data_IF_858454548662
#
_entry.id   IF_858454548662
#
_cell.length_a   1.000
_cell.length_b   1.000
_cell.length_c   1.000
_cell.angle_alpha   90.00
_cell.angle_beta   90.00
_cell.angle_gamma   90.00
#
_symmetry.space_group_name_H-M   'P 1'
#
loop_
_entity.id
_entity.type
_entity.pdbx_description
1 polymer ?
#
# COMPACT_ATOMS: atom_id res chain seq x y z
N UNK A 1 0.73 79.66 44.54
CA UNK A 1 -0.36 79.57 45.63
C UNK A 1 -1.09 78.69 45.58
N UNK A 2 -1.24 77.46 46.57
CA UNK A 2 -0.48 77.22 47.48
C UNK A 2 -0.37 75.19 47.07
N UNK A 3 0.82 75.14 47.98
CA UNK A 3 1.09 74.16 49.57
C UNK A 3 0.21 73.31 49.31
N UNK A 4 1.01 72.03 50.28
CA UNK A 4 0.68 71.00 51.13
C UNK A 4 0.71 69.79 50.94
N UNK A 5 1.08 68.56 50.88
CA UNK A 5 1.34 68.45 52.22
C UNK A 5 2.87 66.67 52.34
N UNK A 6 3.53 66.47 53.03
CA UNK A 6 4.03 65.09 53.15
C UNK A 6 3.17 64.42 54.16
N UNK A 7 3.72 63.17 54.46
CA UNK A 7 4.49 61.96 54.54
C UNK A 7 4.30 60.62 53.69
N UNK A 8 5.47 59.90 53.54
CA UNK A 8 5.97 58.64 53.56
C UNK A 8 4.83 57.46 54.11
N UNK A 9 4.91 56.27 53.05
CA UNK A 9 5.14 54.88 53.81
C UNK A 9 5.81 54.10 52.48
N UNK A 10 6.82 53.30 53.56
CA UNK A 10 7.62 52.36 52.55
C UNK A 10 6.99 51.34 51.89
N UNK A 11 7.59 50.59 50.87
CA UNK A 11 7.36 49.60 50.45
C UNK A 11 8.39 48.87 48.91
N UNK A 12 9.47 48.29 49.54
CA UNK A 12 10.33 48.63 47.90
C UNK A 12 9.31 46.82 47.14
N UNK A 13 9.27 47.43 46.18
CA UNK A 13 8.43 46.82 45.04
C UNK A 13 9.58 46.62 44.35
N UNK A 14 10.55 45.20 44.00
CA UNK A 14 11.68 44.74 43.36
C UNK A 14 11.18 44.73 42.24
N UNK A 15 11.53 44.78 41.17
CA UNK A 15 11.07 44.74 39.29
C UNK A 15 11.09 42.85 39.34
N UNK A 16 9.87 42.21 39.47
CA UNK A 16 9.88 41.40 38.31
C UNK A 16 10.16 41.75 36.66
N UNK A 17 11.22 41.13 36.09
CA UNK A 17 11.17 41.52 34.69
C UNK A 17 10.29 40.13 34.41
N UNK A 18 9.14 40.92 33.34
CA UNK A 18 8.44 40.10 32.63
C UNK A 18 9.16 39.15 31.29
N UNK A 19 9.48 37.74 31.55
CA UNK A 19 10.10 37.37 30.51
C UNK A 19 8.88 37.08 29.60
N UNK A 20 8.18 37.63 28.74
CA UNK A 20 8.17 37.52 27.27
C UNK A 20 8.00 36.14 26.73
N UNK A 21 7.75 34.99 27.64
CA UNK A 21 7.79 33.49 26.69
C UNK A 21 6.93 33.53 25.45
N UNK A 22 7.82 34.28 23.92
CA UNK A 22 7.46 33.87 22.86
C UNK A 22 6.82 32.50 22.87
N UNK A 23 5.60 32.19 22.36
CA UNK A 23 5.21 30.82 22.02
C UNK A 23 5.91 30.69 20.46
N UNK A 24 6.42 29.97 20.22
CA UNK A 24 7.72 30.01 18.91
C UNK A 24 6.32 28.86 18.77
N UNK A 25 5.49 29.16 18.01
CA UNK A 25 4.86 28.11 17.30
C UNK A 25 5.51 27.55 15.98
N UNK A 26 5.55 26.62 16.36
CA UNK A 26 6.13 25.07 15.58
C UNK A 26 5.62 25.28 14.22
N UNK A 27 6.30 26.44 13.27
CA UNK A 27 6.02 26.50 11.86
C UNK A 27 5.77 24.79 11.87
N UNK A 28 5.19 24.67 11.33
CA UNK A 28 4.97 23.01 9.98
C UNK A 28 6.10 23.12 9.07
N UNK A 29 7.28 22.20 9.52
CA UNK A 29 8.40 22.06 8.58
C UNK A 29 7.79 21.52 7.26
N UNK A 30 7.85 22.66 6.07
CA UNK A 30 7.34 22.18 5.05
C UNK A 30 7.75 20.73 4.31
N UNK A 31 6.10 19.57 4.29
CA UNK A 31 6.63 18.48 3.44
C UNK A 31 7.66 18.03 3.06
N UNK A 32 8.81 17.58 3.25
CA UNK A 32 9.88 17.35 2.21
C UNK A 32 9.05 15.45 1.74
N UNK A 33 7.91 15.69 0.67
CA UNK A 33 8.12 14.40 -0.03
C UNK A 33 9.36 13.68 -0.29
N UNK A 34 8.94 12.70 -0.51
CA UNK A 34 10.39 11.92 -1.19
C UNK A 34 10.42 12.45 -2.63
N UNK A 35 11.46 12.60 -3.17
CA UNK A 35 11.97 12.83 -4.54
C UNK A 35 11.91 11.00 -4.92
N UNK A 36 10.78 10.92 -5.87
CA UNK A 36 10.78 9.48 -6.85
C UNK A 36 12.38 9.37 -7.13
N UNK A 37 12.87 8.12 -7.52
CA UNK A 37 13.58 7.45 -8.29
C UNK A 37 13.25 8.05 -9.95
N UNK A 38 13.77 8.55 -10.77
CA UNK A 38 12.91 8.01 -12.22
C UNK A 38 13.78 7.11 -12.68
N UNK A 39 12.66 6.25 -13.50
CA UNK A 39 13.11 4.69 -14.39
C UNK A 39 14.08 5.17 -14.77
N UNK A 40 14.33 6.80 -16.09
CA UNK A 40 15.19 6.82 -16.68
C UNK A 40 17.19 7.11 -16.04
N UNK A 41 17.04 7.19 -14.52
CA UNK A 41 18.04 7.14 -13.95
C UNK A 41 18.02 6.14 -12.97
N UNK A 42 17.09 5.41 -13.28
CA UNK A 42 17.83 3.73 -12.52
C UNK A 42 17.90 2.66 -13.52
N UNK A 43 17.04 2.58 -14.64
CA UNK A 43 17.26 1.65 -15.44
C UNK A 43 17.82 1.98 -16.86
N UNK A 44 18.65 0.96 -17.62
CA UNK A 44 19.33 1.20 -18.82
C UNK A 44 18.16 1.32 -19.94
N UNK A 45 18.24 1.37 -20.98
CA UNK A 45 17.10 1.84 -22.38
C UNK A 45 15.81 2.30 -22.44
N UNK A 46 15.50 2.96 -21.32
CA UNK A 46 14.11 4.16 -21.06
C UNK A 46 13.88 4.65 -21.94
N UNK A 47 12.83 3.86 -22.83
CA UNK A 47 11.92 5.42 -23.88
C UNK A 47 10.71 5.82 -24.14
N UNK A 48 9.76 4.81 -24.20
CA UNK A 48 8.05 5.40 -23.51
C UNK A 48 7.82 5.48 -22.37
N UNK A 49 8.93 4.60 -21.61
CA UNK A 49 8.31 4.99 -19.97
C UNK A 49 8.96 6.10 -19.75
N UNK A 50 9.57 7.10 -20.14
CA UNK A 50 10.40 8.10 -19.59
C UNK A 50 9.87 8.62 -18.52
N UNK A 51 10.52 9.60 -17.18
CA UNK A 51 9.51 10.32 -16.47
C UNK A 51 8.56 9.41 -15.85
N UNK A 52 8.00 8.09 -15.60
CA UNK A 52 7.64 7.37 -14.73
C UNK A 52 8.92 7.13 -13.68
N UNK A 53 8.11 7.10 -12.29
CA UNK A 53 9.12 6.71 -10.85
C UNK A 53 9.26 5.07 -11.58
N UNK A 54 10.48 4.49 -10.47
CA UNK A 54 11.54 3.45 -11.27
C UNK A 54 10.53 2.12 -10.23
N UNK A 55 10.11 2.51 -9.59
CA UNK A 55 8.72 1.74 -8.84
C UNK A 55 7.25 1.35 -9.77
N UNK A 56 6.99 2.48 -10.13
CA UNK A 56 5.94 2.44 -11.42
C UNK A 56 6.23 1.68 -12.64
N UNK A 57 7.44 1.78 -13.00
CA UNK A 57 8.58 0.98 -13.99
C UNK A 57 8.21 -0.54 -13.56
N UNK A 58 8.73 -0.79 -12.88
CA UNK A 58 8.69 -2.34 -12.36
C UNK A 58 7.11 -2.95 -11.97
N UNK A 59 6.14 -2.55 -11.89
CA UNK A 59 5.02 -2.25 -11.88
C UNK A 59 4.46 -2.47 -13.18
N UNK A 60 4.60 -1.95 -13.92
CA UNK A 60 4.27 -1.80 -15.67
C UNK A 60 4.80 -3.04 -16.52
N UNK A 61 6.15 -3.42 -15.75
CA UNK A 61 6.46 -4.76 -16.15
C UNK A 61 5.71 -6.26 -15.86
N UNK A 62 4.99 -6.00 -14.60
CA UNK A 62 4.27 -7.05 -14.11
C UNK A 62 2.82 -6.74 -14.73
N UNK A 63 2.62 -5.54 -15.55
CA UNK A 63 1.53 -5.43 -15.95
C UNK A 63 1.08 -5.75 -17.72
N UNK A 64 2.52 -5.46 -18.23
CA UNK A 64 2.66 -6.28 -19.22
C UNK A 64 2.56 -7.79 -19.28
N UNK A 65 3.54 -8.45 -18.48
CA UNK A 65 3.25 -10.38 -18.35
C UNK A 65 2.01 -10.56 -18.18
N UNK A 66 0.87 -9.94 -16.95
CA UNK A 66 -0.46 -10.45 -16.93
C UNK A 66 -1.06 -9.74 -18.36
N UNK A 67 -1.22 -8.97 -18.43
CA UNK A 67 -1.99 -8.95 -20.05
C UNK A 67 -1.26 -10.07 -21.06
N UNK A 68 -0.23 -10.47 -21.27
CA UNK A 68 0.53 -11.15 -22.31
C UNK A 68 0.59 -12.42 -22.18
N UNK A 69 0.02 -12.59 -20.81
CA UNK A 69 0.41 -14.25 -20.04
C UNK A 69 1.92 -14.66 -20.42
N UNK A 70 2.51 -14.10 -20.21
CA UNK A 70 4.27 -14.18 -20.31
C UNK A 70 5.16 -13.96 -19.19
N UNK A 71 6.17 -14.26 -19.36
CA UNK A 71 6.86 -14.16 -18.26
C UNK A 71 8.00 -13.17 -18.72
N UNK A 72 8.76 -12.69 -17.71
CA UNK A 72 10.09 -11.70 -17.73
C UNK A 72 10.96 -12.28 -18.63
N UNK A 73 11.52 -13.33 -18.89
CA UNK A 73 12.42 -13.71 -19.73
C UNK A 73 11.77 -14.13 -21.21
N UNK A 74 10.46 -13.95 -21.13
CA UNK A 74 10.12 -14.06 -23.06
C UNK A 74 10.35 -12.97 -23.77
N UNK A 75 10.21 -11.47 -22.48
CA UNK A 75 10.51 -10.67 -23.82
C UNK A 75 11.54 -9.93 -23.27
N UNK A 76 12.30 -10.23 -21.95
CA UNK A 76 13.66 -9.94 -21.62
C UNK A 76 15.01 -10.41 -21.97
N UNK A 77 14.73 -12.21 -23.19
CA UNK A 77 15.33 -12.98 -23.24
C UNK A 77 15.87 -13.77 -22.05
N UNK A 78 16.31 -15.16 -22.51
CA UNK A 78 16.87 -16.05 -21.14
C UNK A 78 17.82 -15.56 -20.38
N UNK A 79 18.90 -14.71 -21.18
CA UNK A 79 19.52 -14.07 -20.18
C UNK A 79 19.63 -13.51 -19.21
N UNK A 80 18.39 -12.95 -19.21
CA UNK A 80 17.73 -12.10 -18.25
C UNK A 80 17.68 -12.66 -16.58
N UNK A 81 17.28 -14.41 -17.12
CA UNK A 81 16.62 -14.82 -15.99
C UNK A 81 18.23 -14.70 -14.74
N UNK A 82 19.66 -14.63 -15.00
CA UNK A 82 20.51 -14.62 -14.12
C UNK A 82 21.14 -13.19 -13.88
N UNK A 83 20.68 -12.22 -14.72
CA UNK A 83 21.70 -10.71 -14.86
C UNK A 83 20.66 -9.19 -15.05
N UNK A 84 20.52 -8.42 -14.39
CA UNK A 84 19.44 -7.30 -14.10
C UNK A 84 20.70 -6.96 -15.39
N UNK A 85 21.45 -6.71 -15.86
CA UNK A 85 22.61 -6.21 -17.02
C UNK A 85 21.16 -6.41 -18.46
N UNK A 86 20.89 -7.49 -18.69
CA UNK A 86 20.35 -8.60 -19.94
C UNK A 86 18.93 -7.80 -20.14
N UNK A 87 18.26 -7.49 -19.17
CA UNK A 87 17.00 -6.87 -19.07
C UNK A 87 17.20 -5.30 -20.09
N UNK A 88 17.99 -5.13 -20.35
CA UNK A 88 18.28 -3.58 -20.94
C UNK A 88 18.02 -4.03 -22.57
N UNK A 89 18.52 -5.37 -22.92
CA UNK A 89 18.71 -5.37 -24.24
C UNK A 89 17.95 -5.80 -25.40
N UNK A 90 18.33 -4.63 -26.44
CA UNK A 90 16.82 -4.43 -27.33
C UNK A 90 16.54 -5.28 -28.15
N UNK A 91 15.08 -6.23 -27.59
CA UNK A 91 14.27 -7.13 -28.54
C UNK A 91 13.62 -6.77 -29.70
N UNK A 92 13.37 -7.64 -30.36
CA UNK A 92 12.21 -6.85 -31.10
C UNK A 92 10.74 -7.28 -30.47
N UNK A 93 10.66 -8.33 -29.00
CA UNK A 93 9.42 -8.22 -28.14
C UNK A 93 9.30 -6.77 -27.81
N UNK A 94 10.77 -6.43 -26.98
CA UNK A 94 10.85 -4.80 -26.64
C UNK A 94 10.06 -3.44 -27.41
N UNK A 95 10.55 -3.71 -28.74
CA UNK A 95 10.38 -2.89 -29.68
C UNK A 95 8.84 -2.71 -30.29
N UNK A 96 8.21 -4.10 -30.24
CA UNK A 96 6.77 -4.30 -30.70
C UNK A 96 6.08 -3.72 -29.53
N UNK A 97 6.53 -3.75 -28.10
CA UNK A 97 5.63 -3.34 -26.96
C UNK A 97 5.83 -2.13 -26.77
N UNK A 98 6.70 -1.38 -27.16
CA UNK A 98 7.32 0.55 -27.28
C UNK A 98 6.19 0.76 -28.27
N UNK A 99 6.39 0.18 -29.16
CA UNK A 99 5.09 1.01 -30.56
C UNK A 99 3.64 0.47 -29.68
N UNK A 100 3.38 -0.58 -29.16
CA UNK A 100 2.03 -0.58 -28.63
C UNK A 100 1.70 0.33 -27.35
N UNK A 101 2.79 0.41 -27.00
CA UNK A 101 2.37 1.34 -25.34
C UNK A 101 2.17 2.88 -26.42
N UNK A 102 2.51 2.77 -27.35
CA UNK A 102 2.41 4.57 -28.05
C UNK A 102 0.86 4.10 -28.85
N UNK A 103 0.87 3.36 -29.26
CA UNK A 103 -0.57 3.08 -29.75
C UNK A 103 -1.96 3.13 -29.02
N UNK A 104 -1.78 2.42 -27.63
CA UNK A 104 -2.53 2.63 -26.71
C UNK A 104 -2.93 3.64 -26.50
N UNK A 105 -1.78 4.70 -26.43
CA UNK A 105 -1.67 6.06 -25.49
C UNK A 105 -2.09 7.31 -26.60
N UNK A 106 -2.36 6.85 -28.17
CA UNK A 106 -2.96 7.80 -28.87
C UNK A 106 -4.52 7.46 -29.30
N UNK A 107 -4.74 6.10 -28.98
CA UNK A 107 -5.72 5.40 -29.10
C UNK A 107 -7.07 6.56 -27.91
N UNK A 108 -6.62 6.02 -27.12
CA UNK A 108 -6.57 6.74 -25.41
C UNK A 108 -6.81 8.33 -25.74
N UNK A 109 -6.11 8.96 -26.00
CA UNK A 109 -6.26 10.62 -26.33
C UNK A 109 -6.85 10.91 -28.15
N UNK A 110 -7.27 10.16 -28.93
CA UNK A 110 -8.15 10.55 -29.86
C UNK A 110 -9.30 10.11 -29.85
N UNK A 111 -9.88 9.14 -29.15
CA UNK A 111 -11.12 8.67 -29.11
C UNK A 111 -11.65 8.68 -27.38
N UNK A 112 -10.94 8.94 -26.79
CA UNK A 112 -11.45 9.14 -24.88
C UNK A 112 -11.40 10.14 -24.60
N UNK A 113 -10.44 11.04 -25.21
CA UNK A 113 -10.09 12.52 -24.55
C UNK A 113 -9.38 12.43 -23.38
N UNK A 114 -8.28 11.27 -23.47
CA UNK A 114 -7.44 10.82 -22.81
C UNK A 114 -7.69 10.16 -21.25
N UNK A 115 -8.76 9.66 -21.60
CA UNK A 115 -9.38 8.72 -20.28
C UNK A 115 -9.13 7.24 -20.74
N UNK A 116 -8.21 6.93 -19.79
CA UNK A 116 -7.90 5.29 -19.94
C UNK A 116 -8.85 4.41 -19.93
N UNK A 117 -9.52 4.04 -21.46
CA UNK A 117 -10.52 3.26 -21.88
C UNK A 117 -10.15 2.28 -22.53
N UNK A 118 -8.64 1.72 -23.27
CA UNK A 118 -8.10 1.28 -23.83
C UNK A 118 -6.43 0.97 -23.36
N UNK A 119 -6.48 -0.35 -22.46
CA UNK A 119 -4.97 -0.78 -22.47
C UNK A 119 -4.04 -2.08 -22.69
N UNK A 120 -3.43 -2.73 -22.49
CA UNK A 120 -3.13 -3.77 -22.72
C UNK A 120 -3.71 -5.05 -22.53
N UNK A 121 -4.45 -4.83 -21.80
CA UNK A 121 -5.33 -5.81 -20.97
C UNK A 121 -6.92 -6.06 -21.58
N UNK A 122 -7.01 -4.80 -22.47
CA UNK A 122 -8.36 -4.72 -23.19
C UNK A 122 -8.34 -5.63 -24.24
N UNK A 123 -6.96 -5.23 -25.29
CA UNK A 123 -6.52 -6.09 -26.53
C UNK A 123 -5.97 -7.48 -26.21
N UNK A 124 -4.93 -7.87 -25.21
CA UNK A 124 -4.45 -8.98 -25.29
C UNK A 124 -5.61 -10.34 -24.49
N UNK A 125 -6.38 -9.87 -23.30
CA UNK A 125 -7.39 -11.11 -22.81
C UNK A 125 -8.44 -11.70 -23.50
N UNK A 126 -8.73 -10.91 -24.62
CA UNK A 126 -9.32 -11.91 -25.16
C UNK A 126 -10.98 -11.93 -24.88
N UNK A 127 -11.57 -11.03 -23.84
CA UNK A 127 -12.84 -11.09 -23.19
C UNK A 127 -13.87 -10.32 -24.56
N UNK A 128 -15.37 -10.66 -24.65
CA UNK A 128 -15.94 -10.53 -25.32
C UNK A 128 -16.27 -8.83 -25.11
N UNK A 129 -16.30 -8.72 -23.71
CA UNK A 129 -17.05 -7.45 -23.45
C UNK A 129 -15.02 -6.61 -22.61
N UNK A 130 -14.74 -5.99 -23.27
CA UNK A 130 -12.87 -5.37 -22.88
C UNK A 130 -13.16 -5.07 -21.49
N UNK A 131 -11.94 -5.63 -20.77
CA UNK A 131 -11.84 -4.60 -19.53
C UNK A 131 -10.42 -4.54 -19.27
N UNK A 132 -10.36 -3.35 -19.16
CA UNK A 132 -8.90 -2.38 -19.04
C UNK A 132 -7.85 -2.82 -17.93
N UNK A 133 -8.72 -3.68 -16.70
CA UNK A 133 -7.99 -3.94 -15.19
C UNK A 133 -8.02 -4.92 -15.28
N UNK A 134 -6.49 -6.08 -14.97
CA UNK A 134 -6.21 -7.11 -14.52
C UNK A 134 -6.87 -7.34 -13.50
N UNK A 135 -7.78 -8.43 -13.15
CA UNK A 135 -8.01 -8.61 -11.70
C UNK A 135 -6.85 -9.78 -10.73
N UNK A 136 -6.71 -10.15 -9.64
CA UNK A 136 -6.03 -10.73 -9.25
C UNK A 136 -6.68 -12.71 -9.09
N UNK A 137 -7.84 -12.31 -9.39
CA UNK A 137 -8.60 -13.89 -9.76
C UNK A 137 -8.16 -14.12 -10.98
N UNK A 138 -7.44 -13.09 -12.25
CA UNK A 138 -7.38 -13.69 -13.37
C UNK A 138 -5.74 -14.32 -13.53
N UNK A 139 -5.21 -13.55 -12.87
CA UNK A 139 -3.38 -13.63 -12.91
C UNK A 139 -3.89 -15.18 -12.27
N UNK A 140 -4.18 -15.43 -11.19
CA UNK A 140 -3.99 -16.69 -10.21
C UNK A 140 -4.87 -18.14 -10.49
N UNK A 141 -5.40 -17.48 -11.84
CA UNK A 141 -6.12 -18.84 -12.25
C UNK A 141 -7.53 -18.98 -11.07
N UNK A 142 -7.78 -18.19 -10.19
CA UNK A 142 -9.18 -18.35 -9.42
C UNK A 142 -10.29 -18.83 -10.04
N UNK A 143 -10.82 -20.05 -9.80
CA UNK A 143 -11.88 -20.40 -9.90
C UNK A 143 -12.95 -19.78 -9.75
N UNK A 144 -13.07 -18.58 -9.00
CA UNK A 144 -13.80 -17.14 -8.90
C UNK A 144 -12.74 -16.34 -8.94
N UNK A 145 -13.57 -15.46 -10.20
CA UNK A 145 -13.16 -14.36 -10.64
C UNK A 145 -14.66 -12.93 -10.39
N UNK A 146 -14.79 -12.87 -9.46
CA UNK A 146 -16.03 -11.55 -9.02
C UNK A 146 -15.32 -10.32 -9.64
N UNK A 147 -15.98 -9.85 -10.18
CA UNK A 147 -15.79 -8.09 -10.89
C UNK A 147 -15.08 -7.76 -10.10
N UNK A 148 -13.76 -7.25 -9.94
CA UNK A 148 -13.56 -6.15 -8.95
C UNK A 148 -13.67 -5.33 -9.58
N UNK A 149 -14.30 -4.20 -8.82
CA UNK A 149 -14.43 -3.26 -9.28
C UNK A 149 -13.03 -2.01 -9.19
N UNK A 150 -12.86 -1.59 -10.52
CA UNK A 150 -11.24 -0.61 -10.97
C UNK A 150 -11.83 0.51 -10.68
N UNK A 151 -12.94 0.97 -10.36
CA UNK A 151 -13.86 2.31 -10.26
C UNK A 151 -14.55 2.89 -9.27
N UNK A 152 -15.25 3.35 -8.78
CA UNK A 152 -16.12 3.87 -7.54
C UNK A 152 -17.62 3.93 -8.02
N UNK A 153 -18.30 2.31 -7.78
CA UNK A 153 -19.42 2.16 -8.10
C UNK A 153 -20.47 3.27 -7.71
N UNK A 154 -21.83 3.45 -8.10
CA UNK A 154 -23.09 4.04 -7.15
C UNK A 154 -23.33 3.26 -6.17
N UNK A 155 -23.65 3.92 -4.95
CA UNK A 155 -24.38 3.41 -3.83
C UNK A 155 -25.48 2.66 -4.12
N UNK A 156 -25.44 0.91 -3.77
CA UNK A 156 -26.76 0.14 -3.99
C UNK A 156 -27.73 0.88 -3.24
N UNK A 157 -29.22 0.58 -3.47
CA UNK A 157 -29.81 0.78 -2.89
C UNK A 157 -30.49 -0.25 -1.89
N UNK A 158 -31.06 0.61 -0.69
CA UNK A 158 -31.51 -0.70 0.53
C UNK A 158 -30.26 -1.26 1.09
N UNK A 159 -28.86 -1.14 0.94
CA UNK A 159 -27.89 -1.47 1.76
C UNK A 159 -27.43 -0.81 2.82
N UNK A 160 -26.72 -0.76 3.87
CA UNK A 160 -26.53 -0.37 5.39
C UNK A 160 -25.38 0.55 4.74
N UNK A 161 -25.65 1.66 5.52
CA UNK A 161 -24.39 2.85 4.93
C UNK A 161 -22.80 2.65 5.09
N UNK A 162 -21.93 2.82 4.71
CA UNK A 162 -20.52 2.48 4.98
C UNK A 162 -19.97 2.76 6.32
N UNK A 163 -20.48 3.69 7.17
CA UNK A 163 -20.75 3.90 8.30
C UNK A 163 -21.00 2.76 8.99
N UNK A 164 -21.97 2.50 8.81
CA UNK A 164 -22.53 1.20 9.86
C UNK A 164 -21.95 -0.11 9.11
N UNK A 165 -21.33 -0.19 8.44
CA UNK A 165 -20.53 -1.39 8.20
C UNK A 165 -18.99 -1.45 8.56
N UNK A 166 -18.65 -0.21 9.01
CA UNK A 166 -17.22 0.07 9.82
C UNK A 166 -17.30 0.05 10.97
N UNK A 167 -18.47 0.70 11.33
CA UNK A 167 -18.82 0.53 12.94
C UNK A 167 -18.99 -1.19 13.51
N UNK A 168 -19.73 -1.66 12.80
CA UNK A 168 -19.40 -3.39 12.61
C UNK A 168 -18.12 -4.09 12.59
N UNK A 169 -17.14 -3.50 11.83
CA UNK A 169 -16.16 -3.88 11.99
C UNK A 169 -15.53 -3.72 13.16
N UNK A 170 -15.44 -2.31 13.52
CA UNK A 170 -15.03 -1.56 14.68
C UNK A 170 -15.13 -2.63 15.91
N UNK A 171 -16.42 -3.24 16.18
CA UNK A 171 -17.40 -3.59 17.11
C UNK A 171 -16.98 -4.89 16.93
N UNK A 172 -16.72 -6.03 15.91
CA UNK A 172 -16.60 -7.19 15.75
C UNK A 172 -14.49 -7.52 16.17
N UNK A 173 -14.09 -6.63 15.93
CA UNK A 173 -13.00 -6.29 16.23
C UNK A 173 -12.76 -6.75 17.82
N UNK A 174 -13.86 -6.31 18.66
CA UNK A 174 -13.49 -5.83 20.49
C UNK A 174 -13.99 -4.77 20.66
N UNK A 175 -14.23 -3.65 19.95
CA UNK A 175 -14.80 -2.55 20.01
C UNK A 175 -13.84 -1.16 19.98
N UNK A 176 -14.15 0.15 20.10
CA UNK A 176 -13.35 0.94 19.84
C UNK A 176 -12.59 1.24 21.39
N UNK A 177 -13.31 1.42 22.58
CA UNK A 177 -12.23 1.08 23.34
C UNK A 177 -11.19 -0.17 23.67
N UNK A 178 -11.61 -1.24 23.11
CA UNK A 178 -10.27 -2.40 23.18
C UNK A 178 -9.40 -1.83 22.06
N UNK A 179 -9.74 -1.72 21.17
CA UNK A 179 -9.06 -1.18 19.64
C UNK A 179 -7.65 -0.08 20.41
N UNK A 180 -8.41 1.00 21.07
CA UNK A 180 -7.89 2.48 21.26
C UNK A 180 -6.37 1.52 22.22
N UNK A 181 -6.87 0.73 23.41
CA UNK A 181 -5.82 -0.09 24.10
C UNK A 181 -4.08 -0.68 23.39
N UNK A 182 -4.61 -1.09 22.18
CA UNK A 182 -3.40 -1.25 21.46
C UNK A 182 -2.57 -0.06 20.61
N UNK A 183 -1.56 -0.31 21.51
CA UNK A 183 -0.92 1.11 21.16
C UNK A 183 0.42 0.43 19.89
N UNK A 184 1.01 -0.66 20.46
CA UNK A 184 1.89 -1.62 19.24
C UNK A 184 1.72 -2.94 19.11
N UNK A 185 2.09 -3.90 18.29
CA UNK A 185 2.23 -5.01 18.77
C UNK A 185 3.87 -5.40 17.65
N UNK A 186 4.24 -6.53 17.79
CA UNK A 186 5.48 -7.82 17.12
C UNK A 186 4.68 -8.74 17.11
N UNK A 187 5.13 -9.10 15.71
CA UNK A 187 4.44 -10.77 15.41
C UNK A 187 5.22 -11.71 14.66
N UNK A 188 5.51 -12.63 15.26
CA UNK A 188 6.52 -13.79 14.47
C UNK A 188 5.94 -14.56 13.32
N UNK A 189 6.27 -14.96 12.44
CA UNK A 189 6.01 -16.34 11.60
C UNK A 189 6.61 -16.89 10.83
N UNK A 190 6.30 -16.97 9.56
CA UNK A 190 6.52 -17.62 7.95
C UNK A 190 5.89 -16.75 7.05
N UNK A 191 6.88 -16.39 6.07
CA UNK A 191 6.21 -15.85 5.13
C UNK A 191 6.82 -16.82 4.08
N UNK A 192 6.13 -16.72 3.08
CA UNK A 192 6.03 -17.79 1.54
C UNK A 192 5.51 -17.20 0.49
N UNK A 193 6.32 -17.12 -0.03
CA UNK A 193 6.03 -16.49 -2.07
C UNK A 193 5.75 -17.74 -2.46
N UNK A 194 5.57 -17.72 -3.75
CA UNK A 194 5.07 -19.25 -4.73
C UNK A 194 6.35 -19.68 -5.33
N UNK A 195 5.94 -20.68 -4.76
CA UNK A 195 7.02 -22.16 -5.20
C UNK A 195 8.42 -21.87 -4.73
N UNK A 196 8.80 -20.76 -3.41
CA UNK A 196 9.59 -20.72 -2.46
C UNK A 196 9.62 -21.40 -1.10
N UNK A 197 10.57 -21.58 -0.38
CA UNK A 197 10.37 -22.34 1.00
C UNK A 197 9.67 -20.88 1.56
N UNK A 198 9.43 -21.55 2.88
CA UNK A 198 8.86 -20.55 4.30
C UNK A 198 10.15 -20.02 4.90
N UNK A 199 10.15 -18.51 4.89
CA UNK A 199 11.11 -17.99 5.49
C UNK A 199 10.46 -17.68 6.90
N UNK A 200 11.39 -17.24 8.19
CA UNK A 200 11.12 -16.44 8.81
C UNK A 200 10.38 -15.11 8.77
N UNK A 201 9.77 -14.78 9.04
CA UNK A 201 9.17 -12.91 9.03
C UNK A 201 8.95 -12.47 10.35
N UNK A 202 9.22 -11.33 10.88
CA UNK A 202 8.35 -10.82 11.45
C UNK A 202 7.85 -9.40 11.28
N UNK A 203 6.85 -8.95 12.10
CA UNK A 203 5.81 -7.56 11.88
C UNK A 203 6.15 -7.05 13.23
N UNK A 204 6.29 -5.52 12.94
CA UNK A 204 6.21 -4.51 13.27
C UNK A 204 5.52 -3.34 13.38
N UNK A 205 4.22 -2.93 14.36
CA UNK A 205 3.15 -2.48 14.16
C UNK A 205 3.37 -0.89 15.50
N UNK A 206 3.02 0.10 15.12
CA UNK A 206 2.63 1.03 16.04
C UNK A 206 2.09 2.16 16.21
N UNK A 207 0.97 2.64 16.84
CA UNK A 207 -0.15 3.43 16.68
C UNK A 207 -0.10 4.44 16.33
N UNK A 208 -0.04 5.58 15.56
CA UNK A 208 -1.05 5.32 14.85
C UNK A 208 -1.17 4.66 13.33
N UNK A 209 0.08 4.34 12.88
CA UNK A 209 0.35 4.85 11.35
C UNK A 209 1.75 4.28 11.17
N UNK A 210 2.38 3.33 12.03
CA UNK A 210 3.59 3.02 11.60
C UNK A 210 3.77 1.35 11.75
N UNK A 211 4.36 0.91 10.47
CA UNK A 211 4.54 -0.54 9.91
C UNK A 211 5.87 -0.73 9.01
N UNK A 212 6.01 -2.40 9.71
CA UNK A 212 7.44 -2.59 9.43
C UNK A 212 7.40 -4.55 9.28
N UNK A 213 7.52 -4.77 8.26
CA UNK A 213 7.56 -5.77 8.06
C UNK A 213 9.22 -6.33 7.32
N UNK A 214 9.64 -7.61 7.98
CA UNK A 214 10.56 -8.42 7.49
C UNK A 214 10.88 -9.76 7.16
N UNK A 215 11.28 -10.20 6.22
CA UNK A 215 11.58 -11.23 5.73
C UNK A 215 12.83 -12.17 5.78
N UNK A 216 13.44 -13.26 6.59
CA UNK A 216 14.84 -13.39 7.05
C UNK A 216 14.90 -14.09 5.82
N UNK A 217 15.45 -14.08 4.27
CA UNK A 217 16.06 -15.04 3.58
C UNK A 217 17.73 -15.08 3.39
N UNK A 218 17.96 -16.28 2.67
CA UNK A 218 19.16 -17.08 2.64
C UNK A 218 19.94 -15.62 2.06
N UNK A 219 19.08 -15.03 0.80
CA UNK A 219 19.61 -13.97 0.36
C UNK A 219 20.32 -12.16 0.87
N UNK A 220 19.17 -12.58 2.41
CA UNK A 220 19.42 -11.44 3.02
C UNK A 220 17.99 -10.29 3.72
N UNK A 221 17.80 -9.89 4.17
CA UNK A 221 16.59 -9.63 4.51
C UNK A 221 15.52 -9.24 3.55
N UNK A 222 14.32 -9.47 3.42
CA UNK A 222 13.72 -8.52 2.91
C UNK A 222 12.37 -7.64 3.88
N UNK A 223 13.01 -6.34 3.61
CA UNK A 223 12.09 -5.21 4.35
C UNK A 223 11.36 -4.46 3.19
N UNK A 224 9.95 -4.18 4.12
CA UNK A 224 8.89 -2.96 3.87
C UNK A 224 8.96 -2.25 5.35
N UNK A 225 8.94 -1.10 5.09
CA UNK A 225 8.92 0.07 6.47
C UNK A 225 8.09 1.07 5.78
N UNK A 226 7.11 1.45 6.58
CA UNK A 226 6.19 2.87 6.98
C UNK A 226 6.23 3.76 8.11
N UNK A 227 7.07 4.57 7.95
CA UNK A 227 7.60 5.85 9.40
C UNK A 227 5.90 6.59 9.55
N UNK A 228 4.40 6.28 8.81
CA UNK A 228 3.62 7.05 9.22
C UNK A 228 3.51 8.03 8.58
N UNK A 229 4.67 8.31 7.55
CA UNK A 229 4.56 9.84 6.73
C UNK A 229 4.87 8.68 5.16
N UNK A 230 6.44 8.42 5.01
CA UNK A 230 7.38 7.94 4.28
C UNK A 230 7.48 6.55 4.27
N UNK A 231 7.45 5.81 3.42
CA UNK A 231 8.12 4.35 3.15
C UNK A 231 8.73 3.85 2.35
N UNK A 232 9.54 2.60 2.38
CA UNK A 232 10.39 1.70 1.75
C UNK A 232 10.11 0.67 1.47
N UNK A 233 10.76 -0.39 0.90
CA UNK A 233 11.01 -1.02 0.48
C UNK A 233 12.24 -1.68 -0.14
N UNK A 234 13.14 -2.61 0.76
CA UNK A 234 14.83 -3.42 0.82
C UNK A 234 14.46 -4.22 0.41
N UNK A 235 15.38 -4.98 -0.77
CA UNK A 235 15.44 -6.26 -1.20
C UNK A 235 16.94 -6.40 -1.72
N UNK A 236 17.37 -7.84 -1.54
CA UNK A 236 18.72 -8.37 -1.69
C UNK A 236 18.53 -7.94 -3.33
N UNK A 237 19.56 -7.49 -3.67
CA UNK A 237 20.25 -7.50 -5.11
C UNK A 237 19.59 -8.73 -6.42
N UNK A 238 19.53 -9.82 -5.74
CA UNK A 238 19.03 -10.93 -6.56
C UNK A 238 17.48 -10.79 -6.51
N UNK A 239 17.03 -10.26 -5.92
CA UNK A 239 15.16 -10.49 -5.89
C UNK A 239 14.97 -9.12 -6.46
N UNK A 240 15.77 -8.18 -6.62
CA UNK A 240 15.77 -6.69 -7.04
C UNK A 240 16.80 -5.78 -7.88
N UNK A 241 16.71 -5.44 -9.16
CA UNK A 241 17.97 -4.52 -9.38
C UNK A 241 18.31 -3.37 -9.18
N UNK A 242 17.43 -2.63 -7.71
CA UNK A 242 17.37 -1.24 -7.11
C UNK A 242 17.24 -2.21 -5.81
N UNK A 243 17.87 -2.41 -4.92
CA UNK A 243 18.09 -2.75 -3.63
C UNK A 243 17.24 -2.11 -2.80
N UNK A 244 17.19 -0.94 -2.91
CA UNK A 244 15.97 0.44 -1.62
C UNK A 244 15.48 1.12 -2.50
N UNK A 245 14.14 1.35 -2.77
CA UNK A 245 13.24 2.02 -3.43
C UNK A 245 12.34 2.96 -1.96
N UNK A 246 11.72 4.52 -2.33
CA UNK A 246 11.17 4.85 -1.77
C UNK A 246 9.78 4.78 -2.14
N UNK A 247 9.09 3.89 -1.16
CA UNK A 247 7.23 3.96 -1.88
C UNK A 247 6.55 5.44 -2.14
N UNK A 248 6.06 5.58 -2.71
CA UNK A 248 5.13 6.48 -3.46
C UNK A 248 3.96 6.64 -4.38
N UNK A 249 3.65 7.31 -4.89
CA UNK A 249 1.68 7.53 -4.96
C UNK A 249 0.94 6.03 -4.82
N UNK A 250 0.63 5.41 -5.10
CA UNK A 250 0.09 4.12 -4.85
C UNK A 250 0.50 3.14 -3.76
N UNK A 251 1.42 2.98 -3.62
CA UNK A 251 2.52 2.28 -2.58
C UNK A 251 2.42 2.53 -1.69
N UNK A 252 3.01 4.17 -1.59
CA UNK A 252 2.42 5.05 -0.38
C UNK A 252 1.13 5.08 0.35
N UNK A 253 0.33 4.96 -0.36
CA UNK A 253 -1.28 4.80 0.05
C UNK A 253 -1.50 3.54 0.27
N UNK A 254 -1.22 2.68 -0.24
CA UNK A 254 -1.31 1.21 0.27
C UNK A 254 -0.12 0.75 1.68
N UNK A 255 0.47 1.62 1.69
CA UNK A 255 1.40 1.30 2.71
C UNK A 255 0.74 2.26 4.18
N UNK A 256 0.24 3.37 3.80
CA UNK A 256 -0.83 3.93 4.82
C UNK A 256 -1.73 3.38 5.09
N UNK A 257 -2.66 2.67 4.90
CA UNK A 257 -3.80 2.38 4.27
C UNK A 257 -3.30 0.70 5.34
N UNK A 258 -2.52 -0.28 5.48
CA UNK A 258 -2.03 -1.17 5.62
C UNK A 258 -1.44 -1.19 7.28
N UNK A 259 -1.29 0.09 7.31
CA UNK A 259 -0.85 0.45 8.70
C UNK A 259 -1.68 1.21 9.47
N UNK A 260 -2.81 1.74 8.54
CA UNK A 260 -4.10 2.24 9.24
C UNK A 260 -5.43 0.87 9.49
N UNK A 261 -5.26 -0.06 8.80
CA UNK A 261 -5.78 -1.42 9.30
C UNK A 261 -5.02 -2.19 10.33
N UNK A 262 -4.28 -1.76 10.68
CA UNK A 262 -3.38 -2.31 11.99
C UNK A 262 -4.10 -1.74 13.34
N UNK A 263 -4.40 -0.52 13.02
CA UNK A 263 -5.19 -0.13 14.12
C UNK A 263 -6.44 0.93 13.57
N UNK A 264 -7.57 0.22 13.70
CA UNK A 264 -8.44 0.59 12.76
C UNK A 264 -9.64 2.07 13.01
N UNK A 265 -9.31 2.17 14.35
CA UNK A 265 -9.80 3.45 14.98
C UNK A 265 -10.37 4.29 13.70
N UNK A 266 -9.29 4.56 13.05
CA UNK A 266 -9.34 6.02 12.14
C UNK A 266 -9.67 5.85 10.93
N UNK A 267 -10.27 4.56 10.44
CA UNK A 267 -10.38 3.76 9.26
C UNK A 267 -11.27 4.38 8.62
N UNK A 268 -12.79 5.04 9.30
CA UNK A 268 -13.32 5.89 8.79
C UNK A 268 -12.85 7.58 7.72
N UNK A 269 -11.48 7.32 8.55
CA UNK A 269 -10.88 8.56 7.68
C UNK A 269 -9.93 8.46 6.92
N UNK A 270 -9.50 6.68 6.82
CA UNK A 270 -8.30 6.11 5.95
C UNK A 270 -8.56 7.02 4.24
N UNK A 271 -9.80 6.79 4.11
CA UNK A 271 -10.28 7.05 2.60
C UNK A 271 -11.62 7.92 2.63
N UNK A 272 -12.10 8.36 1.33
CA UNK A 272 -12.89 9.14 1.41
C UNK A 272 -13.86 9.02 0.42
N UNK A 273 -15.40 9.40 -0.55
CA UNK A 273 -16.38 8.75 -0.47
C UNK A 273 -16.57 7.69 -0.65
N UNK A 274 -17.25 7.34 0.16
CA UNK A 274 -17.49 6.06 0.57
C UNK A 274 -19.02 5.62 0.23
N UNK A 275 -18.99 4.40 -0.57
CA UNK A 275 -19.97 3.79 -1.41
C UNK A 275 -20.05 2.35 -0.95
N UNK A 276 -21.37 1.90 -0.66
CA UNK A 276 -21.33 0.32 -0.60
C UNK A 276 -21.87 -0.39 -2.34
N UNK A 277 -21.66 -1.00 -2.30
CA UNK A 277 -22.09 -1.94 -3.92
C UNK A 277 -23.23 -2.90 -3.22
N UNK A 278 -23.44 -3.64 -3.90
CA UNK A 278 -24.40 -4.89 -3.83
C UNK A 278 -23.70 -6.34 -3.01
N UNK A 279 -24.07 -6.75 -2.43
CA UNK A 279 -22.77 -7.70 -1.88
C UNK A 279 -22.82 -8.83 -2.56
N UNK A 280 -21.86 -9.35 -2.47
CA UNK A 280 -21.38 -10.19 -3.16
C UNK A 280 -20.67 -11.58 -2.44
N UNK A 281 -20.35 -12.93 -2.85
CA UNK A 281 -19.75 -13.89 -2.46
C UNK A 281 -18.55 -14.30 -2.34
N UNK A 282 -17.61 -14.55 -1.74
CA UNK A 282 -16.03 -14.68 -2.29
C UNK A 282 -16.02 -16.05 -1.26
N UNK A 283 -15.66 -17.07 -1.73
CA UNK A 283 -15.42 -18.49 -1.30
C UNK A 283 -16.24 -19.03 -0.61
N UNK A 284 -17.94 -19.07 -0.89
CA UNK A 284 -18.39 -19.72 -0.02
C UNK A 284 -19.66 -18.78 0.77
N UNK A 285 -18.41 -17.56 1.24
CA UNK A 285 -18.95 -16.70 1.94
C UNK A 285 -19.40 -15.10 1.80
N UNK A 286 -20.91 -14.84 2.12
CA UNK A 286 -21.20 -13.48 1.70
C UNK A 286 -20.56 -11.94 2.47
N UNK A 287 -20.23 -11.37 1.77
CA UNK A 287 -19.43 -9.87 1.95
C UNK A 287 -20.35 -8.66 1.32
N UNK A 288 -20.08 -8.02 2.68
CA UNK A 288 -20.68 -6.32 2.42
C UNK A 288 -19.19 -5.85 1.64
N UNK A 289 -19.32 -4.76 0.26
CA UNK A 289 -18.41 -4.68 -0.26
C UNK A 289 -18.88 -2.83 -0.22
N UNK A 290 -17.84 -2.69 0.82
CA UNK A 290 -17.30 -1.17 0.95
C UNK A 290 -16.25 -0.35 -0.11
N UNK A 291 -16.33 0.96 -0.60
CA UNK A 291 -15.47 1.29 -1.44
C UNK A 291 -15.33 2.56 -0.97
N UNK A 292 -14.39 3.24 -1.17
CA UNK A 292 -13.37 4.43 -0.71
C UNK A 292 -12.39 4.99 -1.57
N UNK A 293 -12.12 5.89 -1.83
CA UNK A 293 -11.06 6.18 -2.65
C UNK A 293 -10.16 7.04 -1.94
N UNK A 294 -9.04 6.77 -2.07
CA UNK A 294 -7.16 7.94 -1.58
C UNK A 294 -6.98 8.52 -2.67
N UNK A 295 -6.15 8.88 -2.16
CA UNK A 295 -5.14 10.03 -3.49
C UNK A 295 -6.07 11.23 -3.38
N UNK A 296 -7.00 11.84 -2.63
CA UNK A 296 -7.80 12.82 -2.68
C UNK A 296 -9.03 12.68 -4.35
N UNK A 297 -9.38 11.16 -3.72
CA UNK A 297 -10.34 10.60 -4.73
C UNK A 297 -9.96 10.06 -6.11
N UNK A 298 -8.92 9.97 -6.28
CA UNK A 298 -8.45 9.26 -7.49
C UNK A 298 -8.30 8.19 -7.85
N UNK A 299 -8.06 6.95 -6.66
CA UNK A 299 -7.63 6.14 -6.77
C UNK A 299 -9.12 5.16 -6.10
N UNK A 300 -9.64 3.84 -6.18
CA UNK A 300 -10.32 2.86 -5.58
C UNK A 300 -9.28 2.30 -4.58
N UNK A 301 -10.21 1.66 -3.44
CA UNK A 301 -9.91 0.95 -2.27
C UNK A 301 -11.33 -0.01 -2.05
N UNK A 302 -11.25 -1.00 -2.70
CA UNK A 302 -12.33 -1.67 -2.28
C UNK A 302 -11.65 -2.79 -1.12
N UNK A 303 -12.90 -2.76 0.48
CA UNK A 303 -12.75 -3.35 1.33
C UNK A 303 -14.11 -4.16 1.18
N UNK A 304 -13.88 -5.56 1.78
CA UNK A 304 -14.69 -6.57 1.71
C UNK A 304 -14.75 -7.46 3.17
N UNK A 305 -16.00 -7.18 3.80
CA UNK A 305 -16.66 -7.66 5.41
C UNK A 305 -17.42 -8.70 5.17
N UNK A 306 -16.68 -10.11 6.15
CA UNK A 306 -17.79 -10.97 5.95
C UNK A 306 -19.39 -10.80 6.67
N UNK A 307 -20.11 -10.87 5.92
CA UNK A 307 -21.75 -10.54 6.35
C UNK A 307 -21.86 -11.02 7.81
N UNK A 308 -21.70 -11.71 8.21
CA UNK A 308 -21.88 -12.45 9.56
C UNK A 308 -20.94 -12.37 10.74
N UNK A 309 -19.59 -12.07 10.25
CA UNK A 309 -18.54 -11.63 11.64
C UNK A 309 -18.96 -10.16 11.79
N UNK A 310 -18.77 -9.63 10.37
CA UNK A 310 -18.40 -8.26 10.45
C UNK A 310 -16.75 -8.11 10.04
N UNK A 311 -16.27 -8.93 10.18
CA UNK A 311 -14.46 -9.43 9.92
C UNK A 311 -14.23 -8.44 8.09
N UNK A 312 -13.34 -7.67 8.48
CA UNK A 312 -12.05 -7.51 6.91
C UNK A 312 -11.73 -8.92 6.57
N UNK A 313 -12.77 -9.50 5.08
CA UNK A 313 -11.74 -10.47 4.44
C UNK A 313 -10.76 -10.38 3.57
N UNK A 314 -11.15 -9.06 2.77
CA UNK A 314 -10.19 -9.20 1.81
C UNK A 314 -9.74 -7.36 1.69
N UNK A 315 -8.76 -6.67 1.44
CA UNK A 315 -8.69 -5.66 0.63
C UNK A 315 -8.63 -5.31 -1.26
N UNK A 316 -8.94 -4.65 -1.78
CA UNK A 316 -8.05 -4.25 -3.07
C UNK A 316 -8.14 -3.19 -3.16
N UNK A 317 -6.40 -2.93 -3.23
CA UNK A 317 -6.07 -1.18 -3.89
C UNK A 317 -5.57 -1.23 -4.92
N UNK A 318 -5.25 0.15 -6.10
CA UNK A 318 -4.51 -0.16 -7.73
C UNK A 318 -3.61 0.96 -7.21
N UNK A 319 -2.46 0.75 -7.87
CA UNK A 319 -1.44 1.55 -8.14
C UNK A 319 -1.81 2.07 -9.95
N UNK A 320 -1.78 3.47 -9.81
CA UNK A 320 -1.96 3.78 -11.30
C UNK A 320 -0.62 3.95 -12.01
N UNK A 321 -0.88 3.12 -12.95
CA UNK A 321 0.68 3.57 -14.45
C UNK A 321 0.27 3.85 -15.31
N UNK A 322 0.98 4.00 -16.25
CA UNK A 322 0.82 4.48 -17.36
C UNK A 322 0.30 3.59 -18.24
N UNK A 323 -0.04 2.52 -18.16
CA UNK A 323 -0.61 1.53 -19.20
C UNK A 323 -1.73 0.73 -18.37
N UNK A 324 -2.31 0.89 -17.07
CA UNK A 324 -3.24 0.36 -16.77
C UNK A 324 -3.62 0.45 -14.85
N UNK A 325 -4.26 0.00 -14.08
CA UNK A 325 -4.44 0.47 -12.88
C UNK A 325 -3.64 -1.73 -12.42
N UNK A 326 -2.94 -1.23 -11.94
CA UNK A 326 -1.87 -2.19 -11.14
C UNK A 326 -2.58 -2.86 -9.95
N UNK A 327 -3.24 -4.12 -9.77
CA UNK A 327 -3.93 -4.37 -8.23
C UNK A 327 -3.19 -5.07 -7.21
N UNK A 328 -3.23 -4.52 -6.05
CA UNK A 328 -3.00 -5.61 -5.09
C UNK A 328 -3.99 -5.99 -4.26
N UNK A 329 -3.82 -7.04 -3.98
CA UNK A 329 -5.45 -7.91 -3.19
C UNK A 329 -4.42 -8.20 -1.51
N UNK A 330 -5.17 -8.23 -0.61
CA UNK A 330 -4.55 -8.63 0.54
C UNK A 330 -6.08 -9.64 0.93
N UNK A 331 -5.75 -10.91 1.13
CA UNK A 331 -6.75 -11.71 1.65
C UNK A 331 -6.12 -11.90 3.17
N UNK A 332 -7.08 -11.43 4.31
CA UNK A 332 -7.25 -11.72 5.72
C UNK A 332 -7.93 -12.80 6.45
N UNK A 333 -7.19 -13.86 7.03
CA UNK A 333 -8.24 -15.41 7.40
C UNK A 333 -7.51 -15.21 8.83
N UNK A 334 -7.53 -16.58 9.85
CA UNK A 334 -7.66 -17.25 10.73
C UNK A 334 -7.38 -15.75 11.93
N UNK A 335 -8.63 -15.04 11.97
CA UNK A 335 -8.92 -14.26 13.24
C UNK A 335 -8.66 -14.76 14.58
N UNK A 336 -7.88 -14.36 15.27
CA UNK A 336 -7.71 -14.88 16.71
C UNK A 336 -7.42 -13.40 18.12
N UNK A 337 -8.29 -14.06 19.24
CA UNK A 337 -7.92 -12.76 20.17
C UNK A 337 -6.75 -12.74 20.25
N UNK A 338 -6.69 -11.44 20.77
CA UNK A 338 -4.97 -11.18 21.47
C UNK A 338 -5.55 -9.38 21.96
N UNK A 339 -5.17 -9.94 23.51
CA UNK A 339 -5.42 -8.59 24.84
C UNK A 339 -6.96 -8.41 24.33
N UNK A 340 -8.14 -8.55 23.83
CA UNK A 340 -9.33 -8.59 23.79
C UNK A 340 -9.71 -7.61 22.48
N UNK A 341 -8.39 -8.46 21.29
CA UNK A 341 -8.57 -7.64 20.16
C UNK A 341 -8.18 -8.89 18.87
N UNK A 342 -9.17 -9.54 17.88
CA UNK A 342 -9.39 -9.66 17.08
C UNK A 342 -8.70 -9.46 15.75
N UNK A 343 -7.72 -9.98 15.82
CA UNK A 343 -6.47 -9.78 14.21
C UNK A 343 -6.05 -11.16 13.91
N UNK A 344 -5.78 -10.85 12.28
CA UNK A 344 -5.38 -11.91 11.57
C UNK A 344 -4.14 -12.33 11.83
N UNK A 345 -3.89 -14.42 11.53
CA UNK A 345 -2.92 -14.72 12.27
C UNK A 345 -2.51 -15.55 10.61
N UNK A 346 -3.25 -15.41 9.73
CA UNK A 346 -2.63 -15.59 8.47
C UNK A 346 -3.18 -14.49 7.32
N UNK A 347 -2.59 -14.05 6.40
CA UNK A 347 -2.89 -12.95 5.26
C UNK A 347 -1.80 -13.77 4.04
N UNK A 348 -2.82 -13.45 2.99
CA UNK A 348 -1.93 -13.46 1.46
C UNK A 348 -2.04 -11.85 0.74
N UNK A 349 -0.90 -11.83 0.30
CA UNK A 349 -0.73 -10.55 -0.67
C UNK A 349 -0.47 -11.05 -2.14
N UNK A 350 -1.45 -10.43 -2.43
CA UNK A 350 -1.19 -11.08 -4.16
C UNK A 350 -1.00 -9.78 -5.00
N UNK A 351 -0.42 -9.10 -5.95
CA UNK A 351 0.36 -8.69 -6.87
C UNK A 351 0.15 -9.07 -8.39
N UNK A 352 0.21 -8.45 -9.27
CA UNK A 352 -0.08 -8.71 -10.68
C UNK A 352 1.76 -9.69 -10.94
N UNK A 353 2.49 -9.93 -10.60
CA UNK A 353 3.42 -10.61 -10.39
C UNK A 353 4.06 -11.14 -9.49
N UNK A 354 3.22 -11.20 -8.38
CA UNK A 354 3.70 -12.34 -7.84
C UNK A 354 2.75 -12.41 -5.93
N UNK A 355 2.80 -13.28 -5.23
CA UNK A 355 1.96 -13.49 -4.15
C UNK A 355 2.48 -13.99 -3.26
N UNK A 356 2.52 -13.58 -1.59
CA UNK A 356 2.99 -13.88 -0.77
C UNK A 356 2.36 -14.44 0.12
N UNK A 357 2.19 -15.91 1.14
CA UNK A 357 1.26 -16.02 2.12
C UNK A 357 2.31 -15.68 3.58
N UNK A 358 1.37 -15.11 4.59
CA UNK A 358 1.83 -14.78 6.03
C UNK A 358 1.63 -15.49 7.11
N UNK A 359 1.88 -16.45 7.75
CA UNK A 359 1.16 -17.17 8.59
C UNK A 359 1.91 -16.56 10.24
N UNK A 360 1.21 -16.19 11.19
CA UNK A 360 1.58 -15.63 12.27
C UNK A 360 1.54 -17.02 13.39
N UNK A 361 2.72 -16.66 14.02
CA UNK A 361 2.67 -18.11 15.00
C UNK A 361 2.90 -17.74 16.28
N UNK A 362 3.79 -16.56 16.34
CA UNK A 362 3.19 -15.45 17.70
C UNK A 362 2.85 -14.07 17.46
N UNK A 363 2.50 -13.49 18.31
CA UNK A 363 1.76 -12.56 18.75
C UNK A 363 1.72 -11.74 19.91
N UNK A 364 2.85 -10.59 19.71
CA UNK A 364 2.83 -9.79 21.32
C UNK A 364 2.80 -8.34 21.18
N UNK A 365 1.21 -8.00 21.86
CA UNK A 365 0.42 -6.50 21.65
C UNK A 365 1.05 -5.87 22.93
N UNK A 366 1.21 -4.13 22.36
CA UNK A 366 1.82 -2.98 23.58
C UNK A 366 3.42 -3.40 24.11
N UNK A 367 4.06 -4.15 23.13
CA UNK A 367 5.44 -4.12 23.09
C UNK A 367 6.29 -2.77 22.96
N UNK A 368 7.09 -2.05 23.62
CA UNK A 368 8.44 -1.24 23.03
C UNK A 368 8.93 -1.39 22.30
N UNK A 369 8.60 -0.53 20.84
CA UNK A 369 9.02 -0.91 19.57
C UNK A 369 9.99 0.21 19.81
N UNK A 370 11.68 0.72 19.04
CA UNK A 370 12.04 1.75 18.54
C UNK A 370 11.68 2.07 17.54
N UNK A 371 11.33 3.36 17.69
CA UNK A 371 11.08 4.25 16.13
C UNK A 371 12.09 3.95 15.25
N UNK A 372 13.36 3.98 15.49
CA UNK A 372 14.32 3.40 14.56
C UNK A 372 13.96 2.48 13.56
N UNK A 373 12.97 1.15 13.75
CA UNK A 373 12.99 0.32 13.37
C UNK A 373 11.50 0.52 12.15
N UNK A 374 10.99 1.40 12.31
CA UNK A 374 10.24 2.36 11.24
C UNK A 374 10.74 3.15 9.91
N UNK A 375 12.20 3.41 10.32
CA UNK A 375 12.61 4.59 9.15
C UNK A 375 13.08 3.63 7.97
N UNK A 376 13.35 4.59 7.38
CA UNK A 376 14.39 4.35 6.19
C UNK A 376 15.72 2.93 6.35
N UNK A 377 14.89 1.66 5.96
CA UNK A 377 15.68 0.30 6.18
C UNK A 377 17.14 0.36 5.35
N UNK A 378 18.09 -0.16 5.97
CA UNK A 378 19.66 -0.02 5.17
C UNK A 378 19.46 -1.24 4.19
N UNK A 379 20.00 -0.88 3.06
CA UNK A 379 20.27 -1.76 2.18
C UNK A 379 20.54 -3.15 2.45
N UNK A 380 19.66 -4.34 2.06
CA UNK A 380 20.28 -5.96 2.42
C UNK A 380 22.01 -5.90 2.06
N UNK A 381 22.77 -6.04 2.51
CA UNK A 381 23.96 -6.57 2.22
C UNK A 381 24.14 -7.84 0.83
N UNK A 382 24.91 -7.82 0.44
CA UNK A 382 24.74 -9.15 -0.47
C UNK A 382 25.08 -10.64 0.15
N UNK A 383 24.41 -11.79 -0.10
CA UNK A 383 25.11 -12.91 0.69
C UNK A 383 26.58 -13.02 0.29
N UNK A 384 27.29 -13.44 1.41
CA UNK A 384 28.97 -13.11 1.12
C UNK A 384 28.60 -14.79 -0.42
N UNK A 385 29.71 -14.38 -1.05
CA UNK A 385 29.39 -15.74 -2.04
C UNK A 385 30.24 -16.82 -1.62
#
# INVERSE_FOLDING_TARGET
MSLGWKPRLLSALGTITVCLLGVASASAQADSAQKPLMAEEAFKDVQVLRGVPASEFIETMGFFAVSLTANCTTCHGDASAGSWEHYADNTPLKQAARRMVVMMNSINQANFGGKREVTCYTCHRGDRMPRVTPTIADVYNSTFNPIEPDQLLPAASGEPSADQILDKYIQALGGAQQLAKLTSFMAKGTSQAYAELAYPFEVYAKAPNQLMSVTHTEAGDRTTAYDGRNGWVAMPSDDKPIPLLPLIQGDLVGARLDATICFPTAIKQGLTQWRVSMPITINDKDVEVVQGTADGGRTPVNLYFDSKSGLLVRQVRYTDTKVGLSATQIDYEDYRDVAGVKMPFKWTTSWLDGQTVYTVTQLQPNVPIDAAKFGKPLPPKPANP
#
